data_IF_155094567355
#
_entry.id   IF_155094567355
#
_cell.length_a   1.000
_cell.length_b   1.000
_cell.length_c   1.000
_cell.angle_alpha   90.00
_cell.angle_beta   90.00
_cell.angle_gamma   90.00
#
_symmetry.space_group_name_H-M   'P 1'
#
loop_
_entity.id
_entity.type
_entity.pdbx_description
1 polymer ?
#
# COMPACT_ATOMS: atom_id res chain seq x y z
N UNK A 1 -9.11 0.27 1.74
CA UNK A 1 -9.45 -1.10 1.34
C UNK A 1 -8.03 -1.74 1.31
N UNK A 2 -8.00 -2.92 1.65
CA UNK A 2 -7.16 -4.15 1.48
C UNK A 2 -7.16 -5.15 0.14
N UNK A 3 -6.51 -4.66 -0.37
CA UNK A 3 -6.81 -5.59 -1.83
C UNK A 3 -5.90 -6.69 -2.02
N UNK A 4 -6.01 -8.51 -1.71
CA UNK A 4 -5.01 -9.50 -1.71
C UNK A 4 -4.25 -9.29 -3.43
N UNK A 5 -3.30 -9.10 -3.33
CA UNK A 5 -2.50 -9.93 -4.73
C UNK A 5 -2.03 -10.86 -4.35
N UNK A 6 -2.36 -12.49 -4.51
CA UNK A 6 -1.55 -13.67 -4.45
C UNK A 6 -0.76 -14.05 -5.67
N UNK A 7 0.31 -13.89 -5.41
CA UNK A 7 1.69 -14.42 -6.11
C UNK A 7 2.47 -15.50 -5.57
N UNK A 8 2.30 -16.36 -5.20
CA UNK A 8 3.01 -17.51 -5.37
C UNK A 8 2.86 -18.12 -3.94
N UNK A 9 2.12 -18.39 -3.01
CA UNK A 9 2.52 -18.85 -1.81
C UNK A 9 2.71 -17.72 -0.44
N UNK A 10 3.04 -16.91 -0.75
CA UNK A 10 3.02 -16.25 0.60
C UNK A 10 1.62 -14.82 0.76
N UNK A 11 0.95 -14.79 1.46
CA UNK A 11 -0.06 -13.73 2.10
C UNK A 11 0.72 -12.69 2.00
N UNK A 12 0.27 -11.65 1.38
CA UNK A 12 1.20 -10.51 1.03
C UNK A 12 0.01 -9.78 1.45
N UNK A 13 0.25 -9.12 2.29
CA UNK A 13 -0.75 -7.48 2.93
C UNK A 13 -0.57 -6.33 1.66
N UNK A 14 -1.05 -5.73 1.78
CA UNK A 14 -1.52 -4.14 1.28
C UNK A 14 -2.08 -3.07 1.88
N UNK A 15 -1.10 -1.90 2.82
CA UNK A 15 -1.92 -1.27 3.36
C UNK A 15 -0.82 0.33 2.64
N UNK A 16 -2.44 0.92 2.14
CA UNK A 16 -2.23 2.11 2.20
C UNK A 16 -2.54 3.17 3.31
N UNK A 17 -1.80 4.38 3.83
CA UNK A 17 -1.31 5.14 4.95
C UNK A 17 -0.87 6.27 4.96
N UNK A 18 -1.47 7.46 5.46
CA UNK A 18 -0.96 8.82 5.36
C UNK A 18 -0.13 8.99 6.28
N UNK A 19 0.99 9.26 5.99
CA UNK A 19 1.96 9.78 7.05
C UNK A 19 2.55 11.04 6.80
N UNK A 20 2.01 12.03 7.75
CA UNK A 20 2.48 13.41 7.95
C UNK A 20 1.83 13.41 6.41
N UNK A 21 2.57 14.30 5.23
CA UNK A 21 1.64 15.09 4.48
C UNK A 21 1.71 13.95 3.04
N UNK A 22 2.29 12.71 3.22
CA UNK A 22 2.38 11.93 1.99
C UNK A 22 1.81 10.58 2.06
N UNK A 23 0.91 9.87 1.53
CA UNK A 23 0.98 8.86 1.39
C UNK A 23 1.01 7.22 1.03
N UNK A 24 1.61 6.53 1.62
CA UNK A 24 2.82 5.56 1.74
C UNK A 24 1.47 4.28 1.22
N UNK A 25 2.50 3.29 0.39
CA UNK A 25 1.92 2.27 0.36
C UNK A 25 2.96 1.12 0.81
N UNK A 26 3.09 0.06 1.57
CA UNK A 26 3.45 -0.70 1.93
C UNK A 26 2.78 -2.52 1.98
N UNK A 27 3.82 -3.04 1.34
CA UNK A 27 3.53 -4.23 0.86
C UNK A 27 3.99 -5.33 2.23
N UNK A 28 3.84 -6.03 2.58
CA UNK A 28 3.89 -6.94 3.74
C UNK A 28 3.47 -8.18 4.21
N UNK A 29 4.45 -8.94 4.84
CA UNK A 29 3.41 -10.46 5.14
C UNK A 29 3.86 -11.00 6.77
N UNK A 30 3.11 -11.62 7.45
CA UNK A 30 3.42 -12.24 8.37
C UNK A 30 4.64 -13.25 8.56
N UNK A 31 5.69 -13.54 9.55
CA UNK A 31 6.39 -14.27 9.36
C UNK A 31 6.50 -14.89 10.57
N UNK A 32 5.83 -15.77 10.99
CA UNK A 32 5.12 -15.89 12.79
C UNK A 32 4.51 -14.82 13.54
N UNK A 33 5.11 -13.69 14.45
CA UNK A 33 4.69 -13.19 15.23
C UNK A 33 5.46 -11.91 14.99
N UNK A 34 6.25 -11.72 13.21
CA UNK A 34 6.91 -10.41 13.26
C UNK A 34 6.04 -9.86 12.02
N UNK A 35 6.20 -9.18 12.00
CA UNK A 35 5.75 -8.10 10.30
C UNK A 35 7.04 -7.94 9.66
N UNK A 36 7.31 -9.02 8.15
CA UNK A 36 8.52 -8.68 7.45
C UNK A 36 7.90 -7.70 6.53
N UNK A 37 8.11 -6.44 6.72
CA UNK A 37 7.83 -5.39 5.37
C UNK A 37 9.09 -5.60 3.71
N UNK A 38 8.37 -6.35 3.11
CA UNK A 38 8.90 -6.72 1.68
C UNK A 38 8.82 -5.47 0.75
N UNK A 39 8.08 -4.83 0.68
CA UNK A 39 8.20 -2.64 -0.04
C UNK A 39 7.63 -1.85 0.62
N UNK A 40 8.19 -0.71 0.99
CA UNK A 40 7.54 0.62 0.95
C UNK A 40 7.86 1.62 -0.04
N UNK A 41 6.78 2.69 -0.09
CA UNK A 41 7.12 3.29 -1.23
C UNK A 41 6.13 4.36 -0.70
N UNK A 42 6.49 5.52 -0.98
CA UNK A 42 6.10 7.10 -0.88
C UNK A 42 5.41 6.97 -2.19
N UNK A 43 3.93 7.01 -1.95
CA UNK A 43 2.55 7.30 -3.32
C UNK A 43 3.03 9.32 -3.84
N UNK A 44 3.97 9.41 -4.83
CA UNK A 44 3.96 10.41 -5.26
C UNK A 44 2.49 11.40 -5.59
N UNK A 45 2.81 12.79 -4.78
CA UNK A 45 1.39 13.57 -4.82
C UNK A 45 0.76 13.49 -6.27
N UNK A 46 1.45 13.36 -7.37
CA UNK A 46 0.73 13.14 -8.50
C UNK A 46 0.16 12.05 -8.44
N UNK A 47 -0.39 10.97 -7.96
CA UNK A 47 -1.13 9.94 -8.20
C UNK A 47 -2.25 10.19 -7.22
N UNK A 48 -2.30 11.02 -6.20
CA UNK A 48 -3.34 11.71 -5.70
C UNK A 48 -4.03 12.61 -6.29
N UNK A 49 -3.24 13.44 -6.84
CA UNK A 49 -4.23 14.42 -7.93
C UNK A 49 -4.68 13.63 -8.76
N UNK A 50 -3.73 12.38 -9.78
CA UNK A 50 -4.73 11.83 -10.69
C UNK A 50 -6.27 11.03 -10.49
N UNK A 51 -6.07 10.95 -8.71
CA UNK A 51 -7.46 9.60 -8.22
C UNK A 51 -8.26 11.09 -7.91
N UNK A 52 -7.90 11.95 -7.65
CA UNK A 52 -8.84 12.97 -6.90
C UNK A 52 -10.09 13.36 -8.61
N UNK A 53 -8.94 13.49 -9.57
CA UNK A 53 -9.52 13.66 -10.59
C UNK A 53 -10.42 12.78 -11.65
N UNK A 54 -9.75 11.30 -11.22
CA UNK A 54 -10.52 10.50 -11.97
C UNK A 54 -11.78 9.89 -11.25
N UNK A 55 -12.02 10.13 -9.75
CA UNK A 55 -13.29 9.41 -9.46
C UNK A 55 -13.96 10.90 -8.14
N UNK A 56 -13.78 12.16 -9.01
CA UNK A 56 -14.23 13.03 -8.43
C UNK A 56 -15.29 14.14 -9.18
N UNK A 57 -16.24 13.42 -9.49
CA UNK A 57 -17.31 13.58 -10.54
C UNK A 57 -18.88 12.97 -10.15
#
# INVERSE_FOLDING_TARGET
>A
MHQPTPRNDEERWKTTAHIEEAFFTVVWSWRGESIRVISMRRAHEQEIRRYRETHGG
#
